data_IF_013335801443
#
_entry.id   IF_013335801443
#
_cell.length_a   1.000
_cell.length_b   1.000
_cell.length_c   1.000
_cell.angle_alpha   90.00
_cell.angle_beta   90.00
_cell.angle_gamma   90.00
#
_symmetry.space_group_name_H-M   'P 1'
#
loop_
_entity.id
_entity.type
_entity.pdbx_description
1 polymer ?
#
# COMPACT_ATOMS: atom_id res chain seq x y z
N UNK A 1 37.63 -20.69 -25.16
CA UNK A 1 37.61 -19.61 -23.81
C UNK A 1 37.67 -17.79 -24.08
N UNK A 2 37.93 -17.61 -24.61
CA UNK A 2 37.60 -16.00 -25.06
C UNK A 2 36.33 -15.99 -25.52
N UNK A 3 36.03 -16.90 -26.39
CA UNK A 3 34.37 -16.55 -26.90
C UNK A 3 32.97 -17.03 -25.82
N UNK A 4 33.63 -18.29 -25.22
CA UNK A 4 32.93 -18.12 -23.94
C UNK A 4 32.95 -17.16 -22.53
N UNK A 5 33.63 -16.32 -22.46
CA UNK A 5 33.84 -15.27 -21.64
C UNK A 5 32.76 -13.83 -22.24
N UNK A 6 33.38 -13.86 -23.62
CA UNK A 6 32.53 -12.58 -24.33
C UNK A 6 31.25 -13.22 -24.11
N UNK A 7 30.93 -14.30 -24.40
CA UNK A 7 29.34 -14.63 -24.24
C UNK A 7 28.38 -14.50 -22.74
N UNK A 8 29.92 -15.06 -21.97
CA UNK A 8 28.99 -14.70 -20.38
C UNK A 8 28.73 -13.45 -20.49
N UNK A 9 29.60 -12.21 -21.05
CA UNK A 9 28.95 -10.97 -20.49
C UNK A 9 28.50 -10.41 -21.35
N UNK A 10 27.92 -11.39 -22.16
CA UNK A 10 26.63 -10.86 -23.85
C UNK A 10 25.12 -11.35 -22.75
N UNK A 11 25.67 -12.47 -22.05
CA UNK A 11 24.09 -12.72 -21.41
C UNK A 11 23.86 -11.68 -19.92
N UNK A 12 25.04 -11.29 -19.40
CA UNK A 12 24.47 -10.12 -18.13
C UNK A 12 24.44 -8.62 -19.41
N UNK A 13 24.59 -8.96 -20.16
CA UNK A 13 24.01 -7.25 -20.60
C UNK A 13 22.10 -6.97 -20.49
N UNK A 14 21.68 -6.44 -19.62
CA UNK A 14 20.43 -6.24 -19.52
C UNK A 14 19.67 -6.17 -21.06
N UNK A 15 18.52 -6.87 -21.12
CA UNK A 15 17.87 -6.80 -22.93
C UNK A 15 16.94 -5.19 -22.77
N UNK A 16 16.71 -5.00 -23.76
CA UNK A 16 16.36 -3.60 -23.88
C UNK A 16 14.96 -3.76 -23.19
N UNK A 17 14.39 -4.91 -22.94
CA UNK A 17 12.84 -4.40 -22.51
C UNK A 17 13.09 -4.34 -20.43
N UNK A 18 14.39 -5.00 -20.59
CA UNK A 18 14.79 -5.01 -18.80
C UNK A 18 15.19 -3.12 -18.32
N UNK A 19 16.24 -2.40 -19.20
CA UNK A 19 16.38 -1.25 -19.47
C UNK A 19 15.34 -0.24 -18.99
N UNK A 20 14.13 -0.64 -20.01
CA UNK A 20 12.87 0.28 -20.45
C UNK A 20 12.41 0.13 -18.63
N UNK A 21 12.07 -0.93 -18.15
CA UNK A 21 11.49 -1.42 -17.04
C UNK A 21 12.50 -0.32 -16.08
N UNK A 22 13.76 -0.63 -15.78
CA UNK A 22 14.46 -0.03 -15.05
C UNK A 22 14.51 0.89 -15.26
N UNK A 23 14.47 1.49 -15.90
CA UNK A 23 14.37 3.22 -16.35
C UNK A 23 13.01 4.04 -15.45
N UNK A 24 11.81 3.30 -16.23
CA UNK A 24 10.47 3.35 -15.73
C UNK A 24 10.51 3.47 -14.11
N UNK A 25 10.79 2.45 -13.35
CA UNK A 25 10.86 1.87 -12.27
C UNK A 25 11.72 3.15 -11.11
N UNK A 26 12.82 3.19 -11.69
CA UNK A 26 13.85 4.06 -11.35
C UNK A 26 13.41 5.73 -11.23
N UNK A 27 12.61 6.11 -12.09
CA UNK A 27 12.49 7.63 -12.43
C UNK A 27 10.90 8.10 -11.61
N UNK A 28 9.69 6.70 -11.25
CA UNK A 28 8.76 6.61 -10.68
C UNK A 28 9.12 6.79 -9.26
N UNK A 29 10.44 6.14 -8.89
CA UNK A 29 10.39 5.54 -7.48
C UNK A 29 11.47 7.22 -6.92
N UNK A 30 12.36 7.91 -8.03
CA UNK A 30 12.65 8.75 -7.52
C UNK A 30 11.64 9.96 -7.74
N UNK A 31 10.64 10.20 -8.63
CA UNK A 31 9.46 11.04 -7.99
C UNK A 31 8.84 11.09 -7.09
N UNK A 32 8.13 9.33 -6.63
CA UNK A 32 7.58 9.24 -5.78
C UNK A 32 8.02 9.37 -4.67
N UNK A 33 9.58 9.52 -4.25
CA UNK A 33 10.63 9.46 -3.26
C UNK A 33 10.81 11.32 -2.63
N UNK A 34 11.18 11.82 -3.46
CA UNK A 34 10.87 13.42 -3.62
C UNK A 34 9.91 13.74 -3.19
N UNK A 35 8.77 13.23 -3.47
CA UNK A 35 7.36 14.21 -3.24
C UNK A 35 6.60 13.53 -1.91
N UNK A 36 7.02 12.27 -1.77
CA UNK A 36 6.45 11.47 -0.42
C UNK A 36 7.52 11.70 1.24
N UNK A 37 9.04 11.94 0.14
CA UNK A 37 9.54 12.00 1.19
C UNK A 37 10.11 10.78 1.82
N UNK A 38 11.12 10.05 2.53
CA UNK A 38 11.50 9.18 3.15
C UNK A 38 11.65 9.11 5.04
N UNK A 39 10.68 8.82 5.95
CA UNK A 39 11.17 8.73 7.14
C UNK A 39 10.08 6.96 7.52
N UNK A 40 10.46 6.82 8.88
CA UNK A 40 9.85 4.82 9.37
C UNK A 40 8.42 5.44 9.78
N UNK A 41 7.76 6.51 9.67
CA UNK A 41 6.31 6.23 9.26
C UNK A 41 5.76 6.33 7.80
N UNK A 42 6.28 6.93 7.04
CA UNK A 42 6.06 6.65 6.13
C UNK A 42 6.36 5.25 5.23
N UNK A 43 7.55 4.71 5.89
CA UNK A 43 7.93 2.80 5.94
C UNK A 43 6.70 1.99 6.32
N UNK A 44 6.21 2.29 7.51
CA UNK A 44 5.52 1.71 8.72
C UNK A 44 4.08 1.57 7.40
N UNK A 45 3.41 2.48 7.45
CA UNK A 45 2.79 3.08 6.18
C UNK A 45 2.34 2.33 4.43
N UNK A 46 3.85 2.27 4.29
CA UNK A 46 3.74 1.61 3.08
C UNK A 46 3.86 -0.38 3.39
N UNK A 47 4.39 -0.50 4.46
CA UNK A 47 4.37 -2.01 4.97
C UNK A 47 2.78 -2.43 5.45
N UNK A 48 1.75 -1.82 5.88
CA UNK A 48 0.84 -1.72 6.44
C UNK A 48 0.00 -1.89 5.17
N UNK A 49 -0.30 -0.55 3.93
CA UNK A 49 -0.79 -1.28 3.01
C UNK A 49 -0.92 -2.35 1.57
N UNK A 50 0.86 -2.79 2.08
CA UNK A 50 1.19 -3.98 1.62
C UNK A 50 0.44 -5.18 2.85
N UNK A 51 0.40 -5.59 3.70
CA UNK A 51 0.02 -6.23 4.29
C UNK A 51 -1.42 -6.20 4.32
N UNK A 52 -2.03 -5.24 4.30
CA UNK A 52 -3.50 -5.06 4.15
C UNK A 52 -4.39 -5.58 2.38
N UNK A 53 -3.24 -5.28 1.26
CA UNK A 53 -3.95 -6.36 0.14
C UNK A 53 -3.19 -8.03 0.48
N UNK A 54 -2.01 -8.21 1.16
CA UNK A 54 -2.16 -9.54 1.11
C UNK A 54 -3.21 -10.07 1.76
N UNK A 55 -3.39 -9.77 3.02
CA UNK A 55 -4.31 -10.23 3.71
C UNK A 55 -6.09 -9.79 3.20
N UNK A 56 -6.17 -9.07 2.49
CA UNK A 56 -7.51 -9.22 1.57
C UNK A 56 -7.88 -10.18 0.26
N UNK A 57 -6.14 -10.96 0.01
CA UNK A 57 -6.36 -11.38 -1.03
C UNK A 57 -6.40 -12.99 0.05
N UNK A 58 -5.85 -13.54 0.98
CA UNK A 58 -5.62 -13.97 1.96
C UNK A 58 -7.25 -14.17 2.06
N UNK A 59 -7.53 -13.73 2.55
CA UNK A 59 -9.04 -13.77 3.10
C UNK A 59 -9.96 -13.83 2.39
N UNK A 60 -10.28 -13.43 1.10
CA UNK A 60 -11.03 -14.17 0.07
C UNK A 60 -11.02 -15.47 -0.51
N UNK A 61 -9.38 -15.60 -0.68
CA UNK A 61 -9.47 -17.30 -1.15
C UNK A 61 -9.96 -18.23 0.37
N UNK A 62 -9.93 -17.81 1.68
CA UNK A 62 -9.85 -18.34 2.48
C UNK A 62 -11.14 -18.96 2.89
N UNK A 63 -12.03 -17.49 2.63
CA UNK A 63 -13.63 -17.63 2.79
C UNK A 63 -14.38 -17.32 1.66
N UNK A 64 -15.06 -18.93 1.42
CA UNK A 64 -15.33 -19.53 -0.18
C UNK A 64 -17.06 -18.51 0.05
N UNK A 65 -17.71 -17.73 1.19
CA UNK A 65 -18.30 -16.58 0.52
C UNK A 65 -18.44 -15.76 -0.10
N UNK A 66 -16.93 -14.87 -0.15
CA UNK A 66 -16.50 -14.09 -0.38
C UNK A 66 -15.90 -13.81 -1.85
N UNK A 67 -16.94 -13.20 -2.61
CA UNK A 67 -16.52 -12.77 -3.71
C UNK A 67 -15.50 -12.12 -3.97
N UNK A 68 -14.32 -12.57 -4.75
CA UNK A 68 -13.44 -11.67 -5.65
C UNK A 68 -13.88 -10.66 -6.36
N UNK A 69 -14.18 -9.52 -5.92
CA UNK A 69 -14.91 -8.76 -7.04
C UNK A 69 -14.12 -7.64 -7.48
N UNK A 70 -13.32 -7.73 -8.42
CA UNK A 70 -12.01 -6.92 -9.10
C UNK A 70 -12.19 -5.70 -8.98
N UNK A 71 -13.98 -4.92 -8.78
CA UNK A 71 -14.21 -3.18 -9.01
C UNK A 71 -13.72 -2.86 -7.67
N UNK A 72 -14.41 -4.00 -6.59
CA UNK A 72 -14.11 -3.84 -4.85
C UNK A 72 -12.34 -3.46 -4.54
N UNK A 73 -11.40 -4.83 -5.55
CA UNK A 73 -10.04 -4.79 -5.40
C UNK A 73 -9.60 -3.01 -5.87
N UNK A 74 -9.84 -2.86 -7.09
CA UNK A 74 -9.68 -1.54 -7.95
C UNK A 74 -9.79 -0.36 -6.70
N UNK A 75 -10.99 -0.04 -6.80
CA UNK A 75 -11.77 0.74 -5.90
C UNK A 75 -10.58 0.72 -4.59
N UNK A 76 -9.96 0.15 -3.61
CA UNK A 76 -9.03 -0.20 -2.90
C UNK A 76 -7.87 0.48 -3.18
N UNK A 77 -7.49 -0.19 -4.65
CA UNK A 77 -5.95 0.82 -4.59
C UNK A 77 -6.16 2.05 -4.88
N UNK A 78 -7.39 2.72 -5.77
CA UNK A 78 -7.20 3.78 -5.91
C UNK A 78 -7.65 4.61 -4.45
N UNK A 79 -7.85 4.46 -3.25
CA UNK A 79 -7.96 5.13 -1.85
C UNK A 79 -6.52 5.07 -1.71
N UNK A 80 -5.77 4.07 -1.90
CA UNK A 80 -4.14 3.61 -1.22
C UNK A 80 -3.56 5.01 -1.87
N UNK A 81 -3.59 4.93 -3.50
CA UNK A 81 -3.46 6.53 -4.32
C UNK A 81 -3.20 7.67 -3.53
N UNK A 82 -4.88 7.93 -3.42
CA UNK A 82 -5.38 8.85 -2.72
C UNK A 82 -4.78 9.14 -1.56
N UNK A 83 -4.45 8.18 -0.49
CA UNK A 83 -3.84 8.14 0.46
C UNK A 83 -2.12 9.05 0.04
N UNK A 84 -1.78 8.09 -0.46
CA UNK A 84 -0.51 8.43 -0.87
C UNK A 84 -0.03 9.91 -1.43
N UNK A 85 -1.43 10.35 -1.98
CA UNK A 85 -0.76 12.18 -2.25
C UNK A 85 -1.64 13.15 -1.25
N UNK A 86 -1.92 12.43 -0.36
CA UNK A 86 -2.45 13.21 0.68
C UNK A 86 -1.43 13.42 1.95
N UNK A 87 -0.18 12.59 1.62
CA UNK A 87 0.80 12.37 2.77
C UNK A 87 1.79 13.10 1.48
N UNK A 88 1.76 13.14 0.45
CA UNK A 88 2.73 14.02 -0.47
C UNK A 88 2.11 15.55 -0.17
N UNK A 89 1.13 15.84 -0.18
CA UNK A 89 0.69 16.69 -0.12
C UNK A 89 1.02 17.51 1.88
N UNK A 90 0.65 16.68 2.36
CA UNK A 90 1.23 16.77 3.91
C UNK A 90 2.71 17.29 4.08
N UNK A 91 3.75 16.98 3.32
CA UNK A 91 5.09 16.69 2.98
C UNK A 91 5.47 18.41 2.12
N UNK A 92 5.07 18.31 1.69
CA UNK A 92 4.70 19.81 1.42
C UNK A 92 4.84 20.68 2.33
N UNK A 93 3.39 20.38 2.91
CA UNK A 93 3.19 21.48 3.86
C UNK A 93 4.27 21.75 4.92
N UNK A 94 4.93 20.48 5.59
CA UNK A 94 5.99 20.66 6.30
C UNK A 94 7.30 21.14 5.85
N UNK A 95 7.77 21.25 4.61
CA UNK A 95 8.91 21.71 3.70
C UNK A 95 8.31 23.25 3.95
N UNK A 96 7.19 24.20 3.83
CA UNK A 96 6.66 25.02 3.93
C UNK A 96 6.74 25.73 5.10
N UNK A 97 6.50 24.91 6.16
CA UNK A 97 6.69 25.41 7.42
C UNK A 97 7.84 25.37 7.88
N UNK A 98 8.38 24.72 7.51
CA UNK A 98 9.87 23.95 8.22
C UNK A 98 9.74 23.13 9.52
N UNK A 99 8.70 22.39 9.66
CA UNK A 99 8.28 21.51 10.89
C UNK A 99 7.40 20.54 10.18
N UNK A 100 8.50 19.23 10.64
CA UNK A 100 7.95 18.09 9.94
C UNK A 100 6.90 17.11 11.22
N UNK A 101 5.95 17.65 11.09
CA UNK A 101 4.69 17.62 12.19
C UNK A 101 3.25 16.97 11.30
N UNK A 102 2.87 17.58 10.23
CA UNK A 102 1.51 17.60 9.32
C UNK A 102 1.70 16.01 8.48
N UNK A 103 3.06 15.72 7.37
CA UNK A 103 3.44 14.60 6.85
C UNK A 103 2.74 13.52 8.13
N UNK A 104 3.50 13.48 9.46
CA UNK A 104 3.51 12.36 10.42
C UNK A 104 1.97 12.26 10.91
N UNK A 105 1.71 12.86 11.30
CA UNK A 105 0.00 13.28 11.81
C UNK A 105 -0.75 12.46 10.52
N UNK A 106 -0.97 12.70 10.00
CA UNK A 106 -1.39 12.18 8.63
C UNK A 106 -1.13 10.58 7.88
N UNK A 107 0.41 10.28 8.06
CA UNK A 107 0.71 9.16 7.73
C UNK A 107 0.28 8.06 8.80
N UNK A 108 0.27 8.85 10.26
CA UNK A 108 -0.07 8.13 11.43
C UNK A 108 -1.98 7.27 11.60
N UNK A 109 -2.60 8.69 10.99
CA UNK A 109 -4.13 8.43 10.97
C UNK A 109 -4.43 7.61 9.90
N UNK A 110 -3.70 7.40 8.93
CA UNK A 110 -3.50 6.47 7.68
C UNK A 110 -3.11 5.41 8.01
N UNK A 111 -2.22 4.79 8.89
CA UNK A 111 -1.88 3.81 9.40
C UNK A 111 -2.69 3.17 10.32
N UNK A 112 -3.26 3.69 10.75
CA UNK A 112 -4.65 3.48 12.06
C UNK A 112 -5.47 2.68 11.50
N UNK A 113 -5.81 3.77 10.03
CA UNK A 113 -7.06 3.17 8.72
C UNK A 113 -6.93 1.53 8.13
N UNK A 114 -5.35 1.52 7.89
CA UNK A 114 -4.75 0.44 7.20
C UNK A 114 -4.75 -1.03 8.39
N UNK A 115 -5.00 -0.48 9.42
CA UNK A 115 -4.61 -1.28 10.42
C UNK A 115 -6.26 -1.56 11.18
N UNK A 116 -6.94 -1.03 10.72
CA UNK A 116 -8.45 -1.55 11.26
C UNK A 116 -8.75 -2.67 9.65
N UNK A 117 -8.48 -2.32 8.80
CA UNK A 117 -8.65 -3.00 7.31
C UNK A 117 -7.78 -4.31 7.86
N UNK A 118 -6.74 -4.56 8.22
CA UNK A 118 -6.06 -5.46 8.12
C UNK A 118 -6.99 -6.35 9.51
N UNK A 119 -7.61 -6.13 9.95
CA UNK A 119 -8.12 -6.81 11.66
C UNK A 119 -9.96 -7.26 10.73
N UNK A 120 -9.83 -6.62 10.12
CA UNK A 120 -10.91 -6.70 9.38
C UNK A 120 -11.08 -7.97 8.65
N UNK A 121 -10.04 -8.18 7.25
CA UNK A 121 -9.99 -8.91 6.48
C UNK A 121 -8.87 -10.67 7.36
N UNK A 122 -8.82 -10.38 8.84
CA UNK A 122 -7.93 -11.46 9.50
C UNK A 122 -9.64 -11.88 9.92
N UNK A 123 -10.49 -11.14 10.72
CA UNK A 123 -12.00 -11.76 11.10
C UNK A 123 -12.13 -12.72 9.40
N UNK A 124 -12.80 -11.60 8.55
CA UNK A 124 -13.12 -12.61 7.45
C UNK A 124 -12.20 -13.72 6.86
N UNK A 125 -10.96 -13.99 7.52
CA UNK A 125 -10.09 -15.52 6.94
C UNK A 125 -10.42 -16.19 8.07
N UNK A 126 -11.33 -16.00 9.38
CA UNK A 126 -11.75 -17.06 10.02
C UNK A 126 -10.65 -16.79 11.24
N UNK A 127 -9.86 -15.63 11.75
CA UNK A 127 -9.40 -15.53 12.99
C UNK A 127 -9.59 -15.07 13.96
N UNK A 128 -9.39 -15.38 15.54
CA UNK A 128 -10.37 -15.06 16.41
C UNK A 128 -10.60 -13.46 16.88
N UNK A 129 -11.17 -12.83 16.73
CA UNK A 129 -11.18 -11.06 16.97
C UNK A 129 -12.33 -10.84 17.91
N UNK A 130 -11.53 -10.30 19.04
CA UNK A 130 -12.83 -9.94 19.88
C UNK A 130 -13.67 -9.49 20.05
N UNK A 131 -15.26 -9.88 20.64
CA UNK A 131 -16.19 -9.57 20.09
C UNK A 131 -16.78 -8.26 20.13
N UNK A 132 -15.84 -6.70 20.89
CA UNK A 132 -16.65 -5.78 20.68
C UNK A 132 -15.28 -4.89 19.64
N UNK A 133 -14.16 -5.80 19.24
CA UNK A 133 -14.00 -5.14 18.08
C UNK A 133 -14.44 -5.37 16.80
N UNK A 134 -15.19 -6.40 16.67
CA UNK A 134 -15.85 -6.85 15.78
C UNK A 134 -17.35 -6.29 15.69
N UNK A 135 -17.48 -5.95 17.02
CA UNK A 135 -18.78 -5.10 16.74
C UNK A 135 -18.82 -3.86 16.35
N UNK A 136 -17.77 -3.33 16.65
CA UNK A 136 -17.23 -1.61 16.52
C UNK A 136 -16.78 -1.64 14.76
N UNK A 137 -16.55 -2.68 14.04
CA UNK A 137 -16.21 -2.50 12.66
C UNK A 137 -17.64 -3.02 12.11
N UNK A 138 -18.43 -3.97 12.14
CA UNK A 138 -19.64 -3.70 11.95
C UNK A 138 -20.09 -2.44 11.53
N UNK A 139 -20.55 -1.99 12.82
CA UNK A 139 -21.23 -0.61 12.85
C UNK A 139 -20.51 0.55 12.15
N UNK A 140 -19.22 0.44 12.19
CA UNK A 140 -18.58 1.09 11.18
C UNK A 140 -18.90 0.87 9.53
N UNK A 141 -18.96 -0.40 9.09
CA UNK A 141 -19.28 -0.83 7.75
C UNK A 141 -20.65 -0.20 7.31
N UNK A 142 -21.59 -1.05 8.06
CA UNK A 142 -22.88 -0.43 8.26
C UNK A 142 -23.05 1.26 8.22
N UNK A 143 -22.87 1.95 8.60
CA UNK A 143 -23.04 3.21 8.58
C UNK A 143 -22.20 3.70 7.14
N UNK A 144 -20.87 2.92 6.63
CA UNK A 144 -20.94 3.13 5.58
C UNK A 144 -21.55 3.11 4.18
N UNK A 145 -22.51 1.91 4.32
CA UNK A 145 -23.14 1.23 3.25
C UNK A 145 -24.43 2.83 3.66
N UNK A 146 -25.14 2.60 4.59
CA UNK A 146 -25.82 3.95 4.38
C UNK A 146 -25.72 5.51 4.15
N UNK A 147 -24.12 5.35 4.15
CA UNK A 147 -24.09 6.83 2.94
C UNK A 147 -23.54 6.88 2.03
N UNK A 148 -23.61 5.54 1.25
CA UNK A 148 -23.40 5.73 -0.37
C UNK A 148 -25.22 5.70 -0.80
#
# INVERSE_FOLDING_TARGET
>A
MIEAVINFFREMAPAGPEIEWGAAVSCGGTIFSYLVGWNTVIEALLVAMAIDYITGILAAYINPNMQLNSQRGFKGICKKIVILLLVALAHELDRATGQPAVQSLVAWFFLGNEGLSIIENAAKAGLPVPARLKDTLEQLTNKKEERK
#
